data_IF_508552447327
#
_entry.id   IF_508552447327
#
_cell.length_a   1.000
_cell.length_b   1.000
_cell.length_c   1.000
_cell.angle_alpha   90.00
_cell.angle_beta   90.00
_cell.angle_gamma   90.00
#
_symmetry.space_group_name_H-M   'P 1'
#
loop_
_entity.id
_entity.type
_entity.pdbx_description
1 polymer ?
#
# COMPACT_ATOMS: atom_id res chain seq x y z
N UNK A 1 -8.05 -14.12 -9.60
CA UNK A 1 -8.16 -14.46 -8.25
C UNK A 1 -7.45 -15.87 -8.53
N UNK A 2 -8.15 -16.67 -9.22
CA UNK A 2 -7.39 -18.41 -8.73
C UNK A 2 -5.87 -18.19 -9.37
N UNK A 3 -5.21 -17.64 -10.29
CA UNK A 3 -3.98 -17.83 -10.65
C UNK A 3 -2.56 -16.69 -9.98
N UNK A 4 -3.34 -15.91 -9.34
CA UNK A 4 -2.83 -15.40 -7.88
C UNK A 4 -2.65 -15.94 -6.65
N UNK A 5 -4.00 -16.48 -6.66
CA UNK A 5 -3.56 -17.49 -5.30
C UNK A 5 -2.45 -19.02 -5.75
N UNK A 6 -2.73 -18.98 -7.15
CA UNK A 6 -1.80 -19.91 -7.51
C UNK A 6 -0.06 -19.81 -7.34
N UNK A 7 0.24 -18.40 -7.39
CA UNK A 7 1.44 -17.64 -7.09
C UNK A 7 1.91 -17.42 -5.69
N UNK A 8 0.78 -17.41 -5.64
CA UNK A 8 1.13 -17.12 -3.84
C UNK A 8 1.46 -18.27 -3.18
N UNK A 9 0.85 -19.18 -3.59
CA UNK A 9 0.95 -20.59 -2.95
C UNK A 9 2.28 -21.41 -3.34
N UNK A 10 2.51 -21.41 -4.09
CA UNK A 10 4.61 -21.50 -4.64
C UNK A 10 5.41 -20.74 -4.38
N UNK A 11 5.02 -19.41 -3.89
CA UNK A 11 5.92 -18.47 -3.84
C UNK A 11 7.30 -19.17 -2.37
N UNK A 12 8.52 -18.59 -2.63
CA UNK A 12 9.67 -19.26 -1.72
C UNK A 12 8.89 -17.92 -0.32
N UNK A 13 8.90 -18.89 0.67
CA UNK A 13 8.90 -18.40 2.24
C UNK A 13 10.21 -18.05 2.91
N UNK A 14 11.27 -18.38 2.41
CA UNK A 14 12.27 -17.62 2.64
C UNK A 14 13.09 -15.99 2.24
N UNK A 15 11.79 -15.66 1.52
CA UNK A 15 12.00 -14.36 1.09
C UNK A 15 10.76 -13.38 1.08
N UNK A 16 10.86 -11.94 1.24
CA UNK A 16 9.75 -11.69 1.48
C UNK A 16 8.85 -11.54 0.22
N UNK A 17 7.66 -11.51 0.72
CA UNK A 17 6.40 -11.80 -0.40
C UNK A 17 5.68 -9.91 -0.30
N UNK A 18 6.53 -9.81 -1.57
CA UNK A 18 5.76 -8.41 -2.23
C UNK A 18 4.55 -8.28 -3.50
N UNK A 19 3.65 -7.64 -3.37
CA UNK A 19 2.74 -7.62 -4.01
C UNK A 19 2.97 -6.23 -4.76
N UNK A 20 2.55 -5.78 -6.10
CA UNK A 20 2.24 -4.82 -6.75
C UNK A 20 0.66 -4.71 -7.42
N UNK A 21 0.60 -3.57 -7.43
CA UNK A 21 -0.77 -3.30 -8.00
C UNK A 21 -1.13 -1.98 -8.12
N UNK A 22 -1.94 -1.70 -8.97
CA UNK A 22 -2.53 -0.18 -9.93
C UNK A 22 -3.11 0.41 -8.34
N UNK A 23 -4.30 -0.55 -8.31
CA UNK A 23 -5.54 0.08 -7.85
C UNK A 23 -5.02 -0.59 -6.06
N UNK A 24 -5.48 0.36 -5.15
CA UNK A 24 -5.58 -0.14 -3.79
C UNK A 24 -6.12 -1.30 -3.23
N UNK A 25 -6.15 -1.53 -1.73
CA UNK A 25 -7.04 -2.52 -1.10
C UNK A 25 -7.18 -1.61 0.44
N UNK A 26 -6.59 -0.75 1.00
CA UNK A 26 -6.91 -0.17 1.94
C UNK A 26 -5.94 0.99 1.74
N UNK A 27 -6.42 2.14 1.87
CA UNK A 27 -6.39 3.37 1.96
C UNK A 27 -7.09 4.65 2.64
N UNK A 28 -6.22 5.71 3.13
CA UNK A 28 -7.42 6.97 3.21
C UNK A 28 -8.40 7.27 2.42
N UNK A 29 -8.72 8.34 2.12
CA UNK A 29 -9.50 9.38 1.09
C UNK A 29 -10.69 9.84 1.26
N UNK A 30 -11.41 10.05 0.32
CA UNK A 30 -12.52 11.10 0.28
C UNK A 30 -13.57 9.84 -0.65
N UNK A 31 -15.54 10.48 -0.55
CA UNK A 31 -15.99 10.11 -1.92
C UNK A 31 -16.03 10.90 -2.56
N UNK A 32 -15.88 9.87 -3.92
CA UNK A 32 -15.28 10.32 -5.45
C UNK A 32 -16.73 11.55 -5.31
N UNK A 33 -16.83 12.60 -5.92
CA UNK A 33 -17.58 13.35 -5.89
C UNK A 33 -18.27 13.35 -7.69
N UNK A 34 -17.91 12.85 -8.65
CA UNK A 34 -18.14 12.19 -9.76
C UNK A 34 -18.28 11.24 -9.80
N UNK A 35 -18.20 10.04 -9.40
CA UNK A 35 -18.33 8.31 -9.36
C UNK A 35 -19.67 8.18 -7.76
N UNK A 36 -19.82 9.26 -7.10
CA UNK A 36 -20.81 9.09 -5.88
C UNK A 36 -19.85 7.98 -5.27
N UNK A 37 -19.33 7.75 -4.99
CA UNK A 37 -18.41 6.38 -4.30
C UNK A 37 -17.22 6.77 -3.42
N UNK A 38 -17.03 6.24 -2.24
CA UNK A 38 -15.79 6.08 -1.43
C UNK A 38 -14.65 5.48 -2.26
N UNK A 39 -13.48 6.54 -2.10
CA UNK A 39 -12.31 6.46 -3.19
C UNK A 39 -11.23 6.02 -1.67
N UNK A 40 -11.68 5.37 -0.74
CA UNK A 40 -10.99 4.62 0.75
C UNK A 40 -11.26 3.60 0.81
N UNK A 41 -10.24 2.59 1.40
CA UNK A 41 -10.35 0.88 1.89
C UNK A 41 -11.46 0.42 0.85
N UNK A 42 -11.22 -0.01 -0.42
CA UNK A 42 -11.83 -0.21 -1.51
C UNK A 42 -12.66 -1.59 -1.41
N UNK A 43 -13.95 -1.23 -1.39
CA UNK A 43 -14.84 -2.13 -1.05
C UNK A 43 -15.21 -3.23 -2.10
N UNK A 44 -14.69 -3.18 -3.05
CA UNK A 44 -14.49 -4.40 -4.01
C UNK A 44 -13.63 -5.25 -4.02
N UNK A 45 -11.83 -5.00 -3.60
CA UNK A 45 -11.21 -5.46 -3.74
C UNK A 45 -10.67 -6.17 -2.52
N UNK A 46 -11.15 -5.62 -1.41
CA UNK A 46 -11.03 -5.85 -0.27
C UNK A 46 -11.68 -7.80 -0.10
N UNK A 47 -13.31 -7.69 -0.31
CA UNK A 47 -13.51 -8.94 0.16
C UNK A 47 -12.72 -9.94 -1.47
N UNK A 48 -12.92 -9.09 -2.34
CA UNK A 48 -12.29 -10.20 -3.28
C UNK A 48 -10.89 -11.07 -3.10
N UNK A 49 -9.66 -10.04 -2.48
CA UNK A 49 -8.60 -10.71 -2.83
C UNK A 49 -8.12 -10.16 -1.44
N UNK A 50 -7.67 -9.41 -0.82
CA UNK A 50 -7.26 -9.18 0.80
C UNK A 50 -7.29 -10.38 1.86
N UNK A 51 -8.35 -11.66 1.73
CA UNK A 51 -8.13 -12.86 2.32
C UNK A 51 -7.58 -13.80 1.92
N UNK A 52 -6.70 -13.81 0.56
CA UNK A 52 -5.46 -14.28 -0.01
C UNK A 52 -3.85 -13.55 0.30
N UNK A 53 -3.92 -12.22 0.98
CA UNK A 53 -2.95 -12.01 1.19
C UNK A 53 -2.87 -12.17 2.51
N UNK A 54 -3.18 -12.10 3.58
CA UNK A 54 -3.53 -12.78 4.80
C UNK A 54 -3.53 -14.20 4.90
N UNK A 55 -4.29 -14.93 4.34
CA UNK A 55 -3.91 -16.49 3.84
C UNK A 55 -2.39 -17.27 3.74
N UNK A 56 -1.94 -16.14 2.95
CA UNK A 56 -0.71 -16.52 2.22
C UNK A 56 0.42 -16.02 3.29
N UNK A 57 -0.14 -15.07 3.81
CA UNK A 57 1.52 -14.36 4.80
C UNK A 57 2.25 -13.20 3.93
N UNK A 58 1.12 -12.39 2.74
CA UNK A 58 2.28 -11.46 2.24
C UNK A 58 2.61 -10.61 3.18
N UNK A 59 3.80 -9.84 2.96
CA UNK A 59 4.26 -9.23 3.56
C UNK A 59 4.13 -7.64 3.60
N UNK A 60 3.82 -7.05 2.29
CA UNK A 60 3.50 -5.80 1.69
C UNK A 60 2.95 -5.95 0.85
N UNK A 61 2.43 -4.63 0.42
CA UNK A 61 1.48 -4.60 -0.87
C UNK A 61 1.74 -3.48 -1.49
N UNK A 62 2.24 -3.09 -2.00
CA UNK A 62 2.49 -1.32 -2.87
C UNK A 62 1.43 -1.22 -3.94
N UNK A 63 0.53 -0.33 -3.91
CA UNK A 63 -0.24 0.42 -4.82
C UNK A 63 -0.15 1.63 -5.18
N UNK A 64 -0.61 2.22 -6.18
CA UNK A 64 -0.67 3.61 -6.35
C UNK A 64 -2.05 4.27 -6.24
N UNK A 65 -2.76 4.74 -7.22
CA UNK A 65 -4.22 5.17 -7.80
C UNK A 65 -4.47 5.95 -7.31
N UNK A 66 -4.54 6.06 -5.84
CA UNK A 66 -4.36 7.48 -4.66
C UNK A 66 -2.67 8.10 -4.97
N UNK A 67 -3.12 9.69 -5.37
CA UNK A 67 -2.17 10.55 -5.73
C UNK A 67 -1.15 11.46 -4.21
N UNK A 68 -0.77 9.88 -3.27
CA UNK A 68 0.13 10.42 -2.07
C UNK A 68 0.56 9.24 -1.89
N UNK A 69 1.35 9.68 -0.52
CA UNK A 69 2.10 8.83 -0.10
C UNK A 69 1.64 8.12 1.42
N UNK A 70 0.85 7.04 1.75
CA UNK A 70 0.50 6.32 3.05
C UNK A 70 1.26 5.52 3.21
N UNK A 71 1.15 4.45 4.55
CA UNK A 71 1.96 3.38 4.95
C UNK A 71 0.69 2.86 5.78
N UNK A 72 0.18 1.28 5.45
CA UNK A 72 -1.18 1.17 6.48
C UNK A 72 -0.52 -0.29 6.87
N UNK A 73 -1.28 -0.86 8.16
CA UNK A 73 -1.54 -2.28 8.61
C UNK A 73 -2.68 -3.00 8.83
N UNK A 74 -2.80 -4.04 8.35
CA UNK A 74 -4.38 -4.35 8.17
C UNK A 74 -3.95 -6.35 8.10
N UNK A 75 -4.71 -6.79 9.08
CA UNK A 75 -4.48 -8.35 8.88
C UNK A 75 -3.06 -9.04 8.87
N UNK A 76 -2.15 -8.46 9.56
CA UNK A 76 -0.81 -8.73 9.63
C UNK A 76 -0.16 -8.26 8.42
N UNK A 77 -0.81 -7.66 7.11
CA UNK A 77 0.28 -7.75 6.28
C UNK A 77 0.12 -6.01 6.22
N UNK A 78 1.16 -5.50 5.45
CA UNK A 78 1.81 -4.38 4.81
C UNK A 78 1.18 -3.49 3.69
N UNK A 79 0.51 -2.26 3.87
CA UNK A 79 0.35 -1.56 2.59
C UNK A 79 0.86 -0.44 2.54
N UNK A 80 1.43 -0.02 1.23
CA UNK A 80 1.97 1.36 1.01
C UNK A 80 1.61 1.78 -0.55
N UNK A 81 0.90 2.84 -0.38
CA UNK A 81 0.34 3.75 -1.43
C UNK A 81 1.25 4.52 -1.40
N UNK A 82 1.70 4.59 -3.10
CA UNK A 82 2.91 5.65 -3.66
C UNK A 82 2.31 6.16 -4.96
N UNK A 83 1.53 6.49 -5.00
CA UNK A 83 1.23 7.72 -6.40
C UNK A 83 1.11 9.09 -6.45
N UNK A 84 2.26 9.57 -5.30
CA UNK A 84 2.85 10.83 -5.09
C UNK A 84 3.72 10.46 -6.48
N UNK A 85 3.88 10.02 -7.65
CA UNK A 85 5.19 10.49 -8.44
C UNK A 85 5.17 11.17 -9.38
N UNK A 86 3.88 12.15 -9.51
CA UNK A 86 4.21 13.09 -10.62
C UNK A 86 2.22 13.54 -11.01
N UNK A 87 1.52 12.54 -10.67
CA UNK A 87 0.03 13.06 -10.96
C UNK A 87 -0.02 14.26 -9.84
N UNK A 88 -1.52 14.95 -10.69
CA UNK A 88 -1.95 16.03 -9.57
C UNK A 88 -2.27 14.87 -8.54
N UNK A 89 -1.90 15.72 -7.17
CA UNK A 89 -2.32 15.29 -5.37
C UNK A 89 -3.74 15.22 -5.71
N UNK A 90 -4.27 13.86 -4.35
CA UNK A 90 -5.87 13.70 -4.31
C UNK A 90 -5.78 15.20 -3.08
N UNK A 91 -6.85 15.29 -2.97
CA UNK A 91 -7.48 16.25 -2.29
C UNK A 91 -6.88 15.90 -0.52
N UNK A 92 -7.34 16.60 0.43
CA UNK A 92 -6.67 16.22 1.55
C UNK A 92 -7.98 14.51 2.35
N UNK A 93 -7.72 13.54 2.23
CA UNK A 93 -8.76 12.82 2.91
C UNK A 93 -9.63 12.97 3.72
N UNK A 94 -10.93 13.28 3.67
CA UNK A 94 -12.03 12.98 4.43
C UNK A 94 -12.16 12.41 5.58
N UNK A 95 -11.82 10.49 4.95
CA UNK A 95 -11.38 9.43 5.94
C UNK A 95 -10.55 9.20 5.69
N UNK A 96 -10.02 8.88 6.96
CA UNK A 96 -8.89 8.08 7.79
C UNK A 96 -8.75 7.16 7.73
N UNK A 97 -8.30 6.02 6.82
CA UNK A 97 -8.61 4.07 6.79
C UNK A 97 -8.00 4.36 8.38
N UNK A 98 -8.62 3.48 9.17
CA UNK A 98 -8.16 2.84 10.31
C UNK A 98 -7.18 1.67 10.37
N UNK A 99 -6.92 1.33 9.20
CA UNK A 99 -5.53 0.87 9.51
C UNK A 99 -3.87 1.93 9.21
N UNK A 100 -4.89 3.09 8.86
CA UNK A 100 -3.55 3.63 8.56
C UNK A 100 -2.58 3.93 9.61
N UNK A 101 -1.44 3.98 9.38
CA UNK A 101 -0.54 4.05 10.32
C UNK A 101 0.35 5.75 10.30
N UNK A 102 0.71 5.93 8.92
CA UNK A 102 1.30 7.38 8.49
C UNK A 102 1.03 7.78 6.85
N UNK A 103 0.55 9.07 6.97
CA UNK A 103 0.27 9.47 5.43
C UNK A 103 0.63 10.76 5.15
N UNK A 104 1.58 11.08 3.78
CA UNK A 104 1.34 12.40 3.29
C UNK A 104 1.02 12.72 2.07
N UNK A 105 -0.19 13.60 2.43
CA UNK A 105 -0.70 14.37 1.02
C UNK A 105 0.09 15.51 0.49
N UNK A 106 -0.01 15.76 -1.10
CA UNK A 106 0.67 16.91 -1.21
C UNK A 106 1.98 17.12 -1.12
N UNK A 107 2.65 15.70 -1.06
CA UNK A 107 4.05 15.67 -1.24
C UNK A 107 3.96 14.61 -2.02
N UNK A 108 5.24 15.12 -2.92
CA UNK A 108 5.39 14.33 -4.56
C UNK A 108 6.40 13.30 -3.97
N UNK A 109 7.16 11.86 -4.12
CA UNK A 109 8.32 11.69 -3.92
C UNK A 109 7.78 9.76 -4.31
N UNK A 110 8.86 9.45 -3.70
CA UNK A 110 8.96 7.73 -3.73
C UNK A 110 8.82 6.92 -2.76
N UNK A 111 8.89 5.60 -2.83
CA UNK A 111 9.05 4.44 -1.83
C UNK A 111 10.62 3.72 -2.14
N UNK A 112 11.30 3.81 -1.28
CA UNK A 112 12.77 3.35 -1.54
C UNK A 112 12.39 1.89 -0.61
N UNK A 113 12.50 0.59 -1.37
CA UNK A 113 12.11 -0.77 -0.24
C UNK A 113 13.84 -1.80 -0.41
N UNK A 114 14.06 -1.88 0.30
CA UNK A 114 15.15 -2.51 0.89
C UNK A 114 15.15 -4.19 1.63
N UNK A 115 15.78 -4.53 0.90
CA UNK A 115 15.60 -6.18 1.31
C UNK A 115 16.58 -6.44 2.23
N UNK A 116 16.77 -6.54 3.18
CA UNK A 116 17.86 -7.10 4.26
C UNK A 116 17.81 -8.40 4.36
N UNK A 117 18.71 -9.10 5.01
CA UNK A 117 18.67 -10.45 5.52
C UNK A 117 17.24 -11.08 5.81
N UNK A 118 17.38 -10.73 6.77
CA UNK A 118 16.09 -10.87 7.57
C UNK A 118 14.89 -9.68 7.68
N UNK A 119 14.81 -8.79 7.28
CA UNK A 119 14.02 -7.43 7.10
C UNK A 119 14.20 -7.23 5.91
N UNK A 120 13.00 -6.28 5.51
CA UNK A 120 12.35 -5.16 4.66
C UNK A 120 12.55 -4.09 5.34
N UNK A 121 13.06 -3.25 4.78
CA UNK A 121 13.29 -1.65 5.38
C UNK A 121 12.27 -0.66 4.05
N UNK A 122 11.18 0.00 4.05
CA UNK A 122 10.56 1.19 3.89
C UNK A 122 11.44 2.39 3.96
N UNK A 123 11.04 3.24 3.08
CA UNK A 123 11.77 4.84 3.09
C UNK A 123 10.77 5.61 2.55
N UNK A 124 9.57 6.25 2.66
CA UNK A 124 9.01 7.03 2.21
C UNK A 124 9.62 7.98 1.61
N UNK A 125 10.21 8.85 0.83
CA UNK A 125 10.80 9.85 0.32
C UNK A 125 10.34 10.93 -0.33
N UNK A 126 10.38 12.30 -0.18
CA UNK A 126 9.93 13.71 -0.94
C UNK A 126 10.85 13.23 -2.52
N UNK A 127 10.23 14.57 -2.95
CA UNK A 127 10.94 14.11 -5.06
C UNK A 127 12.07 14.82 -4.67
N UNK A 128 12.87 15.52 -3.61
CA UNK A 128 13.84 15.49 -3.32
C UNK A 128 15.13 14.61 -2.59
N UNK A 129 14.26 13.63 -2.29
CA UNK A 129 15.12 12.27 -1.70
C UNK A 129 15.14 12.21 -0.14
N UNK A 130 14.60 13.60 0.34
CA UNK A 130 14.56 13.48 1.59
C UNK A 130 13.61 12.52 2.82
N UNK A 131 13.91 11.99 3.64
CA UNK A 131 13.26 10.98 4.00
C UNK A 131 11.59 11.81 5.14
N UNK A 132 10.44 11.10 4.92
CA UNK A 132 9.61 11.39 5.28
C UNK A 132 9.00 10.90 6.19
N UNK A 133 9.33 9.66 5.79
CA UNK A 133 8.97 8.08 6.87
C UNK A 133 9.63 6.90 6.48
N UNK A 134 10.20 6.38 7.53
CA UNK A 134 10.19 5.08 7.22
C UNK A 134 9.99 4.18 8.42
N UNK A 135 9.83 2.54 7.72
CA UNK A 135 8.85 1.22 8.81
C UNK A 135 10.05 0.17 8.51
N UNK A 136 10.33 -0.53 9.34
CA UNK A 136 10.87 -2.19 9.12
C UNK A 136 9.64 -2.87 9.61
N UNK A 137 10.38 -4.35 9.27
CA UNK A 137 9.74 -5.51 9.53
C UNK A 137 9.67 -6.62 9.08
N UNK A 138 10.22 -7.75 10.03
CA UNK A 138 10.69 -8.81 9.79
C UNK A 138 9.51 -9.60 8.73
N UNK A 139 10.31 -11.19 7.72
CA UNK A 139 9.55 -11.63 7.47
C UNK A 139 10.32 -13.06 6.74
#
# INVERSE_FOLDING_TARGET
KAWLEGVLKTADRTKPLIVLSHSYFYASGYDDPDLDKPWYDHWQNIPAVSPLFEKYSVDLVISGHNHYQEYLEHGGVRYAIIGAMGGKSDPEPAHVSPASKWLAVAAFGRLDVDVLATEVLLSFRDENGGLLHEERFGY
#
